data_IF_897894149733
#
_entry.id   IF_897894149733
#
_cell.length_a   1.000
_cell.length_b   1.000
_cell.length_c   1.000
_cell.angle_alpha   90.00
_cell.angle_beta   90.00
_cell.angle_gamma   90.00
#
_symmetry.space_group_name_H-M   'P 1'
#
loop_
_entity.id
_entity.type
_entity.pdbx_description
1 polymer ?
#
# COMPACT_ATOMS: atom_id res chain seq x y z
N UNK A 1 14.66 -20.40 -5.19
CA UNK A 1 14.18 -19.28 -4.05
C UNK A 1 14.82 -18.09 -3.52
N UNK A 2 14.93 -17.20 -4.04
CA UNK A 2 15.37 -15.71 -3.60
C UNK A 2 15.22 -15.60 -2.35
N UNK A 3 16.06 -15.65 -1.34
CA UNK A 3 15.59 -14.39 0.15
C UNK A 3 15.63 -13.36 -0.32
N UNK A 4 14.07 -12.83 -0.44
CA UNK A 4 14.40 -11.59 -0.46
C UNK A 4 14.30 -10.66 0.91
N UNK A 5 15.20 -9.92 0.85
CA UNK A 5 15.31 -9.25 2.16
C UNK A 5 14.28 -7.77 1.77
N UNK A 6 13.53 -7.92 3.23
CA UNK A 6 12.19 -6.77 3.00
C UNK A 6 12.63 -5.74 1.78
N UNK A 7 12.34 -5.24 1.24
CA UNK A 7 12.57 -4.35 0.49
C UNK A 7 12.09 -2.66 1.15
N UNK A 8 12.82 -1.84 0.81
CA UNK A 8 12.28 -0.45 1.20
C UNK A 8 10.95 0.31 -0.11
N UNK A 9 9.93 0.57 1.23
CA UNK A 9 8.97 0.60 0.41
C UNK A 9 8.93 2.39 0.11
N UNK A 10 10.10 3.04 0.59
CA UNK A 10 9.98 4.30 0.05
C UNK A 10 10.40 4.52 -1.59
N UNK A 11 11.02 3.06 -2.30
CA UNK A 11 11.16 2.93 -3.57
C UNK A 11 9.91 2.86 -4.24
N UNK A 12 8.98 2.83 -3.87
CA UNK A 12 7.37 2.36 -4.80
C UNK A 12 6.79 3.38 -4.19
N UNK A 13 6.69 3.63 -2.90
CA UNK A 13 6.06 5.17 -2.90
C UNK A 13 6.13 6.53 -2.38
N UNK A 14 5.48 7.64 -2.83
CA UNK A 14 6.36 8.66 -2.38
C UNK A 14 5.55 9.07 -1.56
N UNK A 15 5.01 8.78 -0.37
CA UNK A 15 4.66 8.77 0.79
C UNK A 15 5.80 8.69 2.24
N UNK A 16 5.57 9.41 2.80
CA UNK A 16 6.41 9.71 3.69
C UNK A 16 5.58 9.84 5.63
N UNK A 17 6.20 9.57 6.54
CA UNK A 17 6.04 10.08 7.68
C UNK A 17 5.50 10.91 7.95
N UNK A 18 4.40 11.69 8.32
CA UNK A 18 3.31 10.43 9.35
C UNK A 18 2.16 9.77 8.61
N UNK A 19 2.34 10.01 7.32
CA UNK A 19 1.22 9.13 6.79
C UNK A 19 1.48 7.82 5.87
N UNK A 20 3.34 7.77 5.88
CA UNK A 20 3.18 6.36 5.30
C UNK A 20 2.56 5.19 6.54
N UNK A 21 1.91 4.14 5.72
CA UNK A 21 1.59 3.35 6.53
C UNK A 21 1.92 1.87 6.00
N UNK A 22 3.06 1.59 5.56
CA UNK A 22 3.62 0.59 5.54
C UNK A 22 5.42 0.70 5.72
N UNK A 23 5.66 -0.30 6.47
CA UNK A 23 7.15 -0.21 6.86
C UNK A 23 8.24 -1.01 5.87
N UNK A 24 7.12 -2.17 4.93
CA UNK A 24 8.42 -3.32 4.39
C UNK A 24 7.73 -3.88 2.87
N UNK A 25 8.05 -3.89 2.28
CA UNK A 25 7.10 -4.79 1.47
C UNK A 25 8.13 -6.16 1.12
N UNK A 26 7.89 -6.77 1.15
CA UNK A 26 8.11 -8.49 2.08
C UNK A 26 8.04 -9.36 0.45
N UNK A 27 7.22 -8.88 -0.58
CA UNK A 27 7.12 -9.39 -2.01
C UNK A 27 6.80 -8.49 -3.23
N UNK A 28 7.10 -8.56 -3.93
CA UNK A 28 6.26 -7.76 -5.08
C UNK A 28 7.15 -7.91 -6.50
N UNK A 29 5.54 -8.17 -7.25
CA UNK A 29 5.88 -8.45 -9.08
C UNK A 29 5.10 -7.61 -9.55
N UNK A 30 4.78 -7.31 -10.88
CA UNK A 30 3.85 -6.79 -11.38
C UNK A 30 2.15 -7.00 -11.56
N UNK A 31 2.30 -7.74 -10.97
CA UNK A 31 0.55 -8.43 -10.86
C UNK A 31 0.32 -8.32 -8.95
N UNK A 32 1.33 -8.83 -8.15
CA UNK A 32 1.25 -8.63 -6.89
C UNK A 32 1.97 -8.27 -5.67
N UNK A 33 1.57 -7.45 -4.61
CA UNK A 33 2.57 -7.39 -3.35
C UNK A 33 2.31 -7.65 -2.31
N UNK A 34 3.17 -8.02 -1.37
CA UNK A 34 2.90 -8.29 -0.19
C UNK A 34 3.46 -7.02 1.05
N UNK A 35 2.91 -6.66 1.81
CA UNK A 35 3.69 -5.54 2.82
C UNK A 35 3.33 -6.34 4.14
N UNK A 36 4.16 -5.16 4.84
CA UNK A 36 4.29 -5.52 6.44
C UNK A 36 3.94 -3.67 6.81
N UNK A 37 3.75 -4.07 8.05
CA UNK A 37 3.46 -2.75 8.70
C UNK A 37 2.90 -2.79 10.09
N UNK A 38 3.58 -2.72 11.14
CA UNK A 38 3.38 -2.47 12.99
C UNK A 38 3.09 -1.34 13.22
N UNK A 39 1.48 -1.57 13.48
CA UNK A 39 0.96 -0.60 14.39
C UNK A 39 1.65 -0.04 15.57
N UNK A 40 1.90 1.10 15.49
CA UNK A 40 2.68 1.96 16.35
C UNK A 40 1.61 3.30 17.80
N UNK A 41 1.83 3.45 18.63
CA UNK A 41 0.60 4.22 19.23
C UNK A 41 0.91 5.65 18.90
N UNK A 42 1.87 6.42 17.87
CA UNK A 42 2.18 7.57 17.55
C UNK A 42 1.50 7.57 16.17
N UNK A 43 0.88 6.54 15.51
CA UNK A 43 0.35 5.91 14.07
C UNK A 43 -1.05 7.21 14.24
N UNK A 44 -1.13 8.11 13.01
CA UNK A 44 -2.11 9.34 12.90
C UNK A 44 -4.08 8.58 12.90
N UNK A 45 -3.74 7.36 12.43
CA UNK A 45 -5.18 6.50 12.19
C UNK A 45 -5.08 5.20 13.57
N UNK A 46 -4.74 5.59 14.68
CA UNK A 46 -4.79 4.92 16.19
C UNK A 46 -5.31 6.00 16.92
N UNK A 47 -6.84 5.51 17.30
CA UNK A 47 -7.34 6.07 18.39
C UNK A 47 -7.60 5.16 19.50
N UNK A 48 -7.72 5.66 21.07
CA UNK A 48 -7.22 4.83 22.43
C UNK A 48 -6.73 2.83 21.82
N UNK A 49 -5.64 3.39 21.47
CA UNK A 49 -4.82 2.10 21.51
C UNK A 49 -5.25 1.19 20.22
N UNK A 50 -6.29 1.69 18.91
CA UNK A 50 -6.30 0.33 18.13
C UNK A 50 -6.17 1.39 16.70
N UNK A 51 -6.16 0.83 15.76
CA UNK A 51 -5.73 1.51 14.28
C UNK A 51 -7.59 1.15 13.48
N UNK A 52 -7.61 2.37 13.43
CA UNK A 52 -9.06 2.38 12.63
C UNK A 52 -8.98 2.08 11.90
N UNK A 53 -10.60 1.90 11.44
CA UNK A 53 -10.68 1.04 9.81
C UNK A 53 -10.21 2.17 8.27
N UNK A 54 -10.41 3.38 8.98
CA UNK A 54 -10.00 4.50 8.12
C UNK A 54 -8.40 4.30 7.79
N UNK A 55 -7.34 3.94 8.72
CA UNK A 55 -5.96 3.64 8.57
C UNK A 55 -5.99 2.29 7.97
N UNK A 56 -6.61 1.09 8.50
CA UNK A 56 -6.60 0.03 7.28
C UNK A 56 -6.88 0.09 6.05
N UNK A 57 -7.62 1.06 5.68
CA UNK A 57 -7.89 1.62 4.09
C UNK A 57 -7.00 2.00 3.67
N UNK A 58 -6.58 2.92 4.19
CA UNK A 58 -4.97 4.11 3.58
C UNK A 58 -4.06 2.91 3.59
N UNK A 59 -3.82 1.93 4.82
CA UNK A 59 -2.67 0.75 4.42
C UNK A 59 -2.78 0.23 3.54
N UNK A 60 -4.09 -0.64 2.85
CA UNK A 60 -4.30 -1.67 1.99
C UNK A 60 -4.23 -0.66 0.22
N UNK A 61 -4.87 1.01 0.44
CA UNK A 61 -4.63 1.84 -0.83
C UNK A 61 -2.61 2.14 -1.16
N UNK A 62 -2.17 2.16 0.11
CA UNK A 62 -0.28 2.27 -0.37
C UNK A 62 -0.33 0.77 -0.88
N UNK A 63 -0.31 -0.39 -0.33
CA UNK A 63 -0.12 -1.31 0.04
C UNK A 63 -0.64 -1.48 -1.88
N UNK A 64 -1.51 -1.60 -2.51
CA UNK A 64 -2.15 -1.82 -4.10
C UNK A 64 -1.22 -0.40 -4.83
N UNK A 65 -1.10 0.99 -4.51
CA UNK A 65 -0.65 1.94 -5.30
C UNK A 65 1.48 1.33 -5.41
N UNK A 66 1.53 0.31 -4.59
CA UNK A 66 3.41 -0.01 -4.58
C UNK A 66 2.94 -0.79 -5.81
N UNK A 67 2.46 -1.38 -6.64
CA UNK A 67 2.25 -2.50 -7.41
C UNK A 67 2.61 -1.38 -8.81
N UNK A 68 1.89 -0.46 -9.31
CA UNK A 68 1.75 0.60 -9.70
C UNK A 68 3.30 1.38 -9.57
N UNK A 69 3.43 2.29 -8.42
CA UNK A 69 4.69 2.59 -8.58
C UNK A 69 6.13 1.73 -9.02
N UNK A 70 5.81 0.80 -8.68
CA UNK A 70 7.32 -0.13 -9.16
C UNK A 70 7.93 0.08 -10.90
N UNK A 71 6.90 0.21 -11.46
CA UNK A 71 6.71 0.82 -12.74
C UNK A 71 7.37 1.98 -13.13
N UNK A 72 7.11 3.27 -12.07
CA UNK A 72 7.19 4.92 -12.39
C UNK A 72 8.56 5.02 -11.44
N UNK A 73 9.04 3.93 -10.53
CA UNK A 73 10.37 4.52 -10.12
C UNK A 73 11.45 3.98 -10.74
N UNK A 74 12.15 4.68 -11.32
CA UNK A 74 13.61 4.13 -11.85
C UNK A 74 14.72 2.92 -10.33
N UNK A 75 14.88 2.08 -11.08
CA UNK A 75 15.68 0.88 -10.02
C UNK A 75 16.80 2.01 -9.22
N UNK A 76 17.77 2.93 -10.19
CA UNK A 76 18.83 3.53 -9.93
C UNK A 76 18.48 5.07 -9.27
N UNK A 77 17.12 5.24 -8.94
CA UNK A 77 16.89 6.36 -8.04
C UNK A 77 16.82 6.38 -6.74
N UNK A 78 17.98 5.99 -5.83
CA UNK A 78 17.96 5.76 -4.47
C UNK A 78 17.57 7.13 -3.66
N UNK A 79 17.79 7.93 -4.37
CA UNK A 79 16.84 8.97 -3.23
C UNK A 79 15.39 9.17 -3.24
N UNK A 80 14.89 9.07 -4.14
CA UNK A 80 13.21 9.60 -5.02
C UNK A 80 13.23 10.91 -5.52
N UNK A 81 14.58 11.22 -6.08
CA UNK A 81 14.87 12.58 -6.44
C UNK A 81 13.92 12.39 -7.91
N UNK A 82 13.25 11.13 -8.79
CA UNK A 82 13.42 11.09 -10.36
C UNK A 82 11.57 11.56 -10.41
N UNK A 83 11.08 11.05 -11.40
CA UNK A 83 9.38 11.16 -11.79
C UNK A 83 8.83 10.99 -10.35
N UNK A 84 8.21 12.73 -9.96
CA UNK A 84 7.14 12.22 -8.68
C UNK A 84 5.88 12.14 -9.19
N UNK A 85 5.14 11.32 -8.38
CA UNK A 85 4.19 10.38 -8.76
C UNK A 85 2.70 10.96 -7.51
N UNK A 86 1.78 11.56 -8.05
CA UNK A 86 0.86 11.53 -6.65
C UNK A 86 -0.08 10.24 -7.21
N UNK A 87 -0.97 9.26 -6.21
CA UNK A 87 -2.13 8.56 -6.05
C UNK A 87 -2.87 9.00 -5.43
N UNK A 88 -4.38 8.74 -6.20
CA UNK A 88 -5.77 8.68 -5.68
C UNK A 88 -6.08 7.47 -5.65
N UNK A 89 -7.12 7.56 -4.17
CA UNK A 89 -8.05 6.90 -4.59
C UNK A 89 -9.19 7.16 -5.03
N UNK A 90 -9.34 6.78 -6.43
CA UNK A 90 -11.05 7.30 -7.05
C UNK A 90 -11.96 6.42 -6.81
N UNK A 91 -11.64 5.50 -6.38
CA UNK A 91 -13.62 4.79 -5.90
C UNK A 91 -12.62 3.59 -5.02
N UNK A 92 -13.56 3.63 -3.85
CA UNK A 92 -13.92 2.43 -2.97
C UNK A 92 -14.89 1.67 -3.72
N UNK A 93 -14.51 0.43 -4.79
CA UNK A 93 -15.53 -0.49 -4.85
C UNK A 93 -16.57 -1.51 -3.92
N UNK A 94 -15.64 -1.76 -3.27
CA UNK A 94 -16.06 -2.55 -1.79
C UNK A 94 -15.13 -2.29 -0.67
N UNK A 95 -15.55 -2.72 0.54
CA UNK A 95 -14.53 -2.76 2.01
C UNK A 95 -15.43 -3.68 2.55
N UNK A 96 -14.89 -4.80 3.40
CA UNK A 96 -15.68 -5.32 4.24
C UNK A 96 -14.34 -5.00 5.70
N UNK A 97 -14.76 -4.66 6.73
CA UNK A 97 -13.87 -4.64 7.97
C UNK A 97 -14.36 -5.84 9.00
N UNK A 98 -13.21 -7.11 9.02
CA UNK A 98 -13.68 -7.50 10.34
C UNK A 98 -13.60 -7.08 11.93
N UNK A 99 -12.14 -6.65 11.85
CA UNK A 99 -12.30 -6.05 12.96
C UNK A 99 -10.54 -5.42 12.91
N UNK A 100 -10.46 -4.37 14.28
CA UNK A 100 -9.19 -3.61 13.71
C UNK A 100 -8.39 -4.23 14.53
N UNK A 101 -6.77 -3.99 14.28
CA UNK A 101 -5.96 -3.84 15.14
C UNK A 101 -5.56 -3.16 15.60
N UNK A 102 -4.59 -3.86 16.90
CA UNK A 102 -4.36 -2.80 18.33
C UNK A 102 -2.72 -2.39 18.00
N UNK A 103 -2.20 -1.39 18.72
CA UNK A 103 -1.21 -0.96 18.93
C UNK A 103 -0.22 -2.46 19.46
N UNK A 104 1.05 -2.46 18.56
CA UNK A 104 2.07 -3.52 18.96
C UNK A 104 1.47 -4.71 17.82
N UNK A 105 0.89 -4.84 17.40
CA UNK A 105 0.41 -5.81 16.25
C UNK A 105 0.84 -5.22 15.13
N UNK A 106 1.33 -6.42 14.32
CA UNK A 106 1.88 -5.95 12.97
C UNK A 106 0.95 -7.19 11.80
N UNK A 107 0.63 -6.07 10.82
CA UNK A 107 -0.30 -6.28 9.98
C UNK A 107 0.50 -6.78 8.55
N UNK A 108 0.04 -7.54 7.74
CA UNK A 108 0.14 -8.28 7.18
C UNK A 108 -0.88 -7.77 5.52
N UNK A 109 -0.13 -7.06 4.53
CA UNK A 109 -1.15 -6.60 3.28
C UNK A 109 -0.53 -7.47 1.70
N UNK A 110 -1.98 -7.78 1.59
CA UNK A 110 -1.59 -8.51 -0.18
C UNK A 110 -2.75 -7.98 -0.54
N UNK A 111 -1.72 -7.70 -1.83
CA UNK A 111 -2.95 -6.94 -3.38
C UNK A 111 -2.43 -7.40 -4.44
N UNK A 112 -3.82 -7.55 -5.16
CA UNK A 112 -3.66 -8.01 -6.32
C UNK A 112 -3.91 -7.01 -7.47
N UNK A 113 -3.28 -6.89 -9.15
CA UNK A 113 -3.88 -5.88 -10.05
C UNK A 113 -4.95 -6.98 -10.67
N UNK A 114 -6.33 -6.27 -10.71
CA UNK A 114 -7.02 -6.95 -11.49
C UNK A 114 -7.15 -6.56 -12.68
N UNK A 115 -6.87 -4.83 -13.00
CA UNK A 115 -7.01 -4.39 -14.04
C UNK A 115 -6.04 -3.07 -14.09
N UNK A 116 -5.63 -2.94 -15.50
CA UNK A 116 -4.53 -1.85 -15.27
C UNK A 116 -5.05 -1.02 -16.79
N UNK A 117 -5.20 0.21 -16.69
CA UNK A 117 -4.91 0.95 -17.95
C UNK A 117 -4.00 1.87 -18.06
N UNK A 118 -3.30 1.94 -19.11
CA UNK A 118 -1.84 3.20 -18.63
C UNK A 118 -2.15 4.50 -19.83
N UNK A 119 -2.37 5.72 -19.88
CA UNK A 119 -2.00 6.39 -20.59
C UNK A 119 -0.37 7.26 -20.28
N UNK A 120 -0.02 8.42 -21.28
CA UNK A 120 1.22 8.66 -21.31
C UNK A 120 1.35 10.01 -20.05
N UNK A 121 0.59 9.42 -19.28
CA UNK A 121 0.85 10.18 -17.48
C UNK A 121 0.51 9.85 -16.69
N UNK A 122 -0.52 9.14 -16.76
CA UNK A 122 -1.43 8.48 -15.93
C UNK A 122 -1.46 7.55 -16.25
N UNK A 123 -2.21 6.59 -15.02
CA UNK A 123 -2.50 4.96 -15.14
C UNK A 123 -4.06 5.14 -14.14
N UNK A 124 -5.09 4.09 -14.53
CA UNK A 124 -6.15 3.83 -14.20
C UNK A 124 -5.88 2.67 -13.75
N UNK A 125 -5.85 1.82 -12.39
CA UNK A 125 -6.23 0.60 -11.42
C UNK A 125 -7.07 0.52 -11.02
N UNK A 126 -7.35 -1.53 -11.32
CA UNK A 126 -8.46 -1.57 -10.07
C UNK A 126 -7.18 -3.07 -9.46
N UNK A 127 -7.84 -2.96 -8.21
CA UNK A 127 -6.83 -3.90 -7.16
C UNK A 127 -7.57 -4.67 -6.40
N UNK A 128 -7.41 -5.37 -5.98
CA UNK A 128 -7.82 -6.01 -4.60
C UNK A 128 -7.29 -6.62 -3.55
N UNK A 129 -7.37 -6.03 -2.17
CA UNK A 129 -6.19 -5.90 -1.11
C UNK A 129 -7.39 -7.22 -0.55
N UNK A 130 -6.49 -8.15 0.40
CA UNK A 130 -6.35 -8.49 1.99
C UNK A 130 -5.25 -8.03 3.34
N UNK A 131 -5.95 -7.62 4.15
CA UNK A 131 -5.22 -7.00 5.45
C UNK A 131 -5.34 -7.89 6.48
N UNK A 132 -4.55 -8.76 6.66
CA UNK A 132 -4.78 -9.80 8.31
C UNK A 132 -3.46 -9.63 9.02
N UNK A 133 -3.74 -10.04 10.21
CA UNK A 133 -2.83 -10.37 11.23
C UNK A 133 -2.38 -11.82 11.01
N UNK A 134 -1.53 -12.54 11.97
CA UNK A 134 -1.37 -13.86 11.79
C UNK A 134 -1.92 -14.74 12.22
N UNK A 135 -3.08 -14.43 13.27
CA UNK A 135 -4.51 -14.99 13.38
C UNK A 135 -5.75 -14.71 12.86
N UNK A 136 -5.81 -13.98 11.85
CA UNK A 136 -7.22 -13.16 11.29
C UNK A 136 -7.16 -12.60 10.19
N UNK A 137 -8.00 -12.34 9.31
CA UNK A 137 -8.17 -11.49 8.31
C UNK A 137 -9.06 -10.40 9.23
N UNK A 138 -8.45 -9.52 8.63
CA UNK A 138 -8.87 -7.60 9.22
C UNK A 138 -9.59 -6.94 8.23
N UNK A 139 -9.66 -6.86 7.06
CA UNK A 139 -9.98 -6.63 5.83
C UNK A 139 -10.04 -6.92 4.24
N UNK A 140 -10.99 -7.00 3.74
CA UNK A 140 -10.44 -7.65 2.56
C UNK A 140 -11.57 -5.58 1.50
N UNK A 141 -10.59 -5.55 0.50
CA UNK A 141 -11.39 -4.59 -0.56
C UNK A 141 -11.04 -4.84 -2.04
N UNK A 142 -11.52 -4.53 -2.64
CA UNK A 142 -11.36 -3.56 -4.41
C UNK A 142 -11.80 -2.21 -4.31
N UNK A 143 -10.18 -1.59 -4.95
CA UNK A 143 -10.39 -0.40 -4.88
C UNK A 143 -9.67 0.32 -6.18
N UNK A 144 -10.22 1.46 -6.74
CA UNK A 144 -9.34 1.98 -7.95
C UNK A 144 -8.49 3.13 -7.84
N UNK A 145 -7.62 2.87 -8.29
CA UNK A 145 -6.37 3.63 -7.88
C UNK A 145 -5.94 4.56 -9.46
N UNK A 146 -5.86 6.06 -9.31
CA UNK A 146 -5.57 7.15 -9.71
C UNK A 146 -4.20 7.49 -9.62
N UNK A 147 -2.87 6.88 -10.73
CA UNK A 147 -1.76 7.52 -10.64
C UNK A 147 -1.03 8.17 -11.54
N UNK A 148 -0.71 9.45 -11.38
CA UNK A 148 -0.72 10.51 -12.38
C UNK A 148 0.83 10.73 -12.20
N UNK A 149 1.53 10.67 -12.94
CA UNK A 149 3.27 11.39 -13.13
C UNK A 149 3.18 13.06 -13.04
N UNK A 150 3.69 13.57 -12.39
CA UNK A 150 4.47 14.71 -12.20
C UNK A 150 5.51 14.93 -12.66
N UNK A 151 5.35 15.96 -13.69
CA UNK A 151 7.00 16.88 -14.16
C UNK A 151 7.25 18.14 -13.11
#
# INVERSE_FOLDING_TARGET
>A
MRNIQSLDIKKFLPHRAPFLMVDSVISIDDEHVATSFKIRQDDIFVVDGVFSEVGLVENAAQTCSSIVGKSYFDEDDVEGEGAKLIGFISAIKSVKVSACPKVGETIRSDANLVSRFDADDYSICTLSCTVSTSDKELLSCVLNLFIQKIN
#
